data_IF_753389492455
#
_entry.id   IF_753389492455
#
_cell.length_a   1.000
_cell.length_b   1.000
_cell.length_c   1.000
_cell.angle_alpha   90.00
_cell.angle_beta   90.00
_cell.angle_gamma   90.00
#
_symmetry.space_group_name_H-M   'P 1'
#
loop_
_entity.id
_entity.type
_entity.pdbx_description
1 polymer ?
#
# COMPACT_ATOMS: atom_id res chain seq x y z
N UNK A 1 -17.67 -14.37 -1.80
CA UNK A 1 -16.34 -15.07 -1.80
C UNK A 1 -15.53 -13.80 -2.04
N UNK A 2 -14.15 -13.80 -0.48
CA UNK A 2 -14.00 -12.47 -0.65
C UNK A 2 -12.58 -11.91 -1.60
N UNK A 3 -12.62 -11.24 -1.75
CA UNK A 3 -11.39 -11.03 -3.49
C UNK A 3 -10.04 -10.52 -2.61
N UNK A 4 -9.31 -11.32 -3.30
CA UNK A 4 -8.11 -11.08 -3.38
C UNK A 4 -7.11 -10.02 -2.49
N UNK A 5 -6.08 -10.08 -1.67
CA UNK A 5 -5.17 -9.27 -1.38
C UNK A 5 -3.95 -10.29 -2.16
N UNK A 6 -3.14 -8.85 -2.85
CA UNK A 6 -1.87 -9.14 -3.84
C UNK A 6 -1.16 -8.16 -3.02
N UNK A 7 0.35 -8.65 -2.50
CA UNK A 7 0.83 -8.03 -1.54
C UNK A 7 2.00 -8.02 -2.45
N UNK A 8 2.74 -7.30 -3.07
CA UNK A 8 4.41 -7.58 -4.22
C UNK A 8 5.00 -7.04 -3.22
N UNK A 9 5.97 -7.54 -2.80
CA UNK A 9 7.21 -7.04 -1.64
C UNK A 9 8.84 -7.09 -2.69
N UNK A 10 9.65 -5.96 -2.98
CA UNK A 10 10.72 -5.93 -3.54
C UNK A 10 11.24 -4.22 -2.81
N UNK A 11 12.72 -4.74 -3.34
CA UNK A 11 13.65 -3.35 -3.00
C UNK A 11 12.79 -2.45 -3.84
N UNK A 12 13.45 -1.05 -3.57
CA UNK A 12 13.37 -0.03 -4.18
C UNK A 12 13.75 0.20 -5.84
N UNK A 13 13.33 0.27 -6.41
CA UNK A 13 13.51 0.31 -8.41
C UNK A 13 13.48 -0.90 -9.01
N UNK A 14 12.83 -1.94 -7.87
CA UNK A 14 12.45 -3.17 -8.78
C UNK A 14 11.38 -3.31 -9.59
N UNK A 15 10.64 -2.51 -9.94
CA UNK A 15 9.86 -2.91 -10.71
C UNK A 15 8.10 -2.55 -10.14
N UNK A 16 8.13 -2.89 -9.04
CA UNK A 16 6.86 -3.67 -7.85
C UNK A 16 5.62 -2.77 -8.58
N UNK A 17 5.68 -1.17 -8.72
CA UNK A 17 4.64 -0.39 -8.91
C UNK A 17 4.33 -0.32 -10.45
N UNK A 18 5.14 -0.86 -11.20
CA UNK A 18 5.26 -1.38 -12.68
C UNK A 18 4.19 -2.44 -12.96
N UNK A 19 5.10 -3.35 -12.33
CA UNK A 19 3.76 -4.88 -12.14
C UNK A 19 2.41 -4.47 -11.81
N UNK A 20 2.45 -3.95 -10.67
CA UNK A 20 0.85 -3.34 -10.44
C UNK A 20 -0.26 -2.49 -11.08
N UNK A 21 0.64 -1.76 -11.79
CA UNK A 21 -0.25 -1.28 -12.58
C UNK A 21 -0.34 -1.48 -14.02
N UNK A 22 0.52 -2.91 -14.12
CA UNK A 22 0.49 -4.05 -15.39
C UNK A 22 -0.80 -4.93 -15.05
N UNK A 23 -0.97 -5.46 -13.37
CA UNK A 23 -2.07 -5.78 -13.08
C UNK A 23 -3.54 -5.01 -13.07
N UNK A 24 -3.71 -3.71 -12.92
CA UNK A 24 -4.65 -3.01 -13.07
C UNK A 24 -5.06 -2.84 -14.30
N UNK A 25 -4.13 -2.72 -15.24
CA UNK A 25 -4.58 -2.49 -16.47
C UNK A 25 -5.14 -3.66 -17.33
N UNK A 26 -5.19 -4.85 -16.51
CA UNK A 26 -6.21 -5.71 -17.31
C UNK A 26 -7.58 -5.54 -16.25
N UNK A 27 -7.64 -5.14 -15.23
CA UNK A 27 -8.81 -4.75 -14.61
C UNK A 27 -8.99 -3.34 -13.79
N UNK A 28 -9.72 -2.50 -14.60
CA UNK A 28 -9.55 -1.07 -14.14
C UNK A 28 -10.21 -1.05 -12.56
N UNK A 29 -11.04 -1.58 -12.21
CA UNK A 29 -11.58 -1.73 -10.57
C UNK A 29 -10.19 -2.25 -9.29
N UNK A 30 -9.49 -2.48 -9.86
CA UNK A 30 -8.56 -2.48 -9.13
C UNK A 30 -7.59 -1.31 -8.36
N UNK A 31 -8.03 -1.75 -6.99
CA UNK A 31 -7.08 -0.38 -6.63
C UNK A 31 -5.51 -0.95 -5.97
N UNK A 32 -4.47 -0.05 -5.79
CA UNK A 32 -3.19 0.14 -5.88
C UNK A 32 -2.87 0.95 -5.19
N UNK A 33 -2.58 0.44 -3.56
CA UNK A 33 -2.09 0.82 -2.72
C UNK A 33 -0.24 0.97 -2.64
N UNK A 34 0.49 1.92 -3.27
CA UNK A 34 1.58 1.86 -3.24
C UNK A 34 3.15 2.49 -2.10
N UNK A 35 3.57 1.92 -1.99
CA UNK A 35 4.93 2.63 -0.78
C UNK A 35 4.87 4.02 -0.54
N UNK A 36 4.93 4.95 -1.61
CA UNK A 36 4.45 6.65 -1.22
C UNK A 36 3.28 7.40 -0.74
N UNK A 37 2.00 6.20 -0.87
CA UNK A 37 1.13 7.02 -0.38
C UNK A 37 1.51 6.37 1.01
N UNK A 38 1.94 5.48 1.42
CA UNK A 38 1.75 5.18 2.96
C UNK A 38 2.88 6.06 3.65
N UNK A 39 4.31 6.54 2.98
CA UNK A 39 5.36 7.08 3.47
C UNK A 39 5.24 8.53 3.06
N UNK A 40 4.71 9.07 2.39
CA UNK A 40 4.88 10.60 2.38
C UNK A 40 3.89 11.59 3.17
N UNK A 41 2.59 11.33 3.54
CA UNK A 41 1.93 11.52 4.45
C UNK A 41 2.92 11.52 6.01
N UNK A 42 3.39 10.67 6.02
CA UNK A 42 4.41 10.82 7.40
C UNK A 42 5.66 11.39 6.91
N UNK A 43 6.40 11.32 6.34
CA UNK A 43 7.51 12.40 4.71
C UNK A 43 7.47 13.93 5.51
N UNK A 44 6.00 14.06 5.30
CA UNK A 44 5.96 15.81 5.50
C UNK A 44 5.82 16.12 6.36
N UNK A 45 5.54 15.61 7.70
CA UNK A 45 5.50 15.80 9.18
C UNK A 45 6.53 15.35 9.71
N UNK A 46 7.51 14.27 9.87
CA UNK A 46 8.71 13.81 10.68
C UNK A 46 9.89 13.88 9.14
N UNK A 47 10.82 14.58 9.90
CA UNK A 47 11.80 13.95 9.10
C UNK A 47 12.71 12.64 9.06
N UNK A 48 13.35 12.05 7.93
CA UNK A 48 13.47 9.97 8.19
C UNK A 48 14.60 9.73 8.94
N UNK A 49 15.13 10.88 9.09
CA UNK A 49 15.96 10.58 10.89
C UNK A 49 15.14 10.89 11.85
N UNK A 50 13.94 11.29 11.90
CA UNK A 50 13.63 11.67 13.57
C UNK A 50 13.33 9.95 13.92
N UNK A 51 13.69 10.02 15.21
CA UNK A 51 13.13 8.39 15.87
C UNK A 51 11.56 8.19 15.90
N UNK A 52 10.91 9.23 15.54
CA UNK A 52 9.52 8.65 16.10
C UNK A 52 8.88 8.47 14.20
N UNK A 53 9.78 8.59 13.55
CA UNK A 53 9.25 8.60 11.53
C UNK A 53 9.06 7.00 10.99
N UNK A 54 9.62 6.06 11.72
CA UNK A 54 9.93 4.84 11.38
C UNK A 54 8.35 4.22 12.37
N UNK A 55 8.33 4.96 13.67
CA UNK A 55 6.35 3.97 14.66
C UNK A 55 5.36 4.70 13.64
N UNK A 56 5.18 6.22 13.48
CA UNK A 56 4.12 7.14 12.27
C UNK A 56 4.40 5.83 11.05
N UNK A 57 5.49 5.83 10.18
CA UNK A 57 5.43 5.30 9.20
C UNK A 57 4.50 3.34 9.16
N UNK A 58 4.68 2.79 10.26
CA UNK A 58 4.05 1.52 11.03
C UNK A 58 2.91 1.71 11.11
N UNK A 59 2.37 3.26 11.80
CA UNK A 59 0.91 3.72 12.47
C UNK A 59 0.28 3.62 10.58
N UNK A 60 0.93 4.67 10.13
CA UNK A 60 0.19 4.73 8.68
C UNK A 60 -0.31 3.39 8.03
N UNK A 61 1.11 2.47 7.66
CA UNK A 61 0.32 1.29 6.81
C UNK A 61 -0.88 0.30 7.60
N UNK A 62 -0.77 0.38 8.76
CA UNK A 62 -1.42 -0.23 10.01
C UNK A 62 -2.81 0.44 9.31
N UNK A 63 -3.41 1.37 9.41
CA UNK A 63 -4.27 2.61 8.68
C UNK A 63 -4.56 1.71 7.97
N UNK A 64 -3.98 2.07 6.83
CA UNK A 64 -4.35 1.73 5.88
C UNK A 64 -4.44 0.34 5.54
N UNK A 65 -4.04 -0.72 6.21
CA UNK A 65 -4.38 -2.07 6.11
C UNK A 65 -6.18 -2.19 6.45
N UNK A 66 -6.42 -1.53 7.67
CA UNK A 66 -7.76 -0.99 8.25
C UNK A 66 -8.52 -0.90 7.14
N UNK A 67 -8.67 0.42 6.88
CA UNK A 67 -9.27 0.99 5.63
C UNK A 67 -9.57 0.31 4.38
N UNK A 68 -8.53 -0.43 4.01
CA UNK A 68 -8.73 -1.04 2.89
C UNK A 68 -8.46 -2.79 2.66
N UNK A 69 -8.06 -3.33 3.57
CA UNK A 69 -8.29 -5.07 3.62
C UNK A 69 -9.48 -5.33 4.73
N UNK A 70 -9.02 -4.47 6.01
CA UNK A 70 -10.51 -5.11 6.63
C UNK A 70 -11.54 -4.41 6.67
N UNK A 71 -11.92 -3.41 5.79
CA UNK A 71 -12.94 -3.01 5.80
C UNK A 71 -14.05 -3.77 5.28
N UNK A 72 -15.10 -4.48 5.77
CA UNK A 72 -16.38 -5.31 4.86
C UNK A 72 -16.79 -5.13 4.05
N UNK A 73 -17.03 -3.80 3.75
CA UNK A 73 -17.10 -2.78 2.70
C UNK A 73 -16.37 -3.29 1.35
N UNK A 74 -15.12 -3.18 1.32
CA UNK A 74 -14.09 -3.55 0.76
C UNK A 74 -13.94 -4.73 0.06
N UNK A 75 -15.01 -6.22 0.86
CA UNK A 75 -14.34 -7.64 0.69
C UNK A 75 -14.75 -7.55 -0.54
N UNK A 76 -14.81 -7.16 -1.73
CA UNK A 76 -15.62 -7.83 -3.01
C UNK A 76 -14.09 -6.78 -3.99
N UNK A 77 -13.57 -6.45 -3.66
CA UNK A 77 -12.10 -5.70 -4.01
C UNK A 77 -10.79 -5.96 -4.08
N UNK A 78 -10.48 -6.46 -5.59
CA UNK A 78 -9.26 -6.60 -5.46
C UNK A 78 -8.22 -5.00 -5.21
N UNK A 79 -7.36 -5.62 -3.74
CA UNK A 79 -6.25 -4.92 -3.28
C UNK A 79 -5.07 -4.97 -3.66
N UNK A 80 -3.79 -4.29 -4.69
CA UNK A 80 -2.46 -4.55 -4.43
C UNK A 80 -1.98 -3.62 -4.04
N UNK A 81 -0.71 -4.11 -2.55
CA UNK A 81 -0.26 -3.55 -1.68
C UNK A 81 1.17 -3.53 -2.70
N UNK A 82 1.96 -2.27 -2.40
CA UNK A 82 3.41 -2.48 -2.66
C UNK A 82 4.26 -2.17 -1.43
N UNK A 83 5.08 -3.57 -1.18
CA UNK A 83 5.57 -3.38 0.26
C UNK A 83 7.06 -3.12 -0.33
N UNK A 84 7.72 -2.23 0.95
CA UNK A 84 9.25 -2.34 1.33
C UNK A 84 9.05 -2.78 3.06
#
# INVERSE_FOLDING_TARGET
>A
MAAPLIWINAFPGTGKLTIAKAIKSMDESITIIDNHQLIDPVASKLSRDDPRYQIERKRERERAFQKYVQDPAKASEIIIFTGL
#
